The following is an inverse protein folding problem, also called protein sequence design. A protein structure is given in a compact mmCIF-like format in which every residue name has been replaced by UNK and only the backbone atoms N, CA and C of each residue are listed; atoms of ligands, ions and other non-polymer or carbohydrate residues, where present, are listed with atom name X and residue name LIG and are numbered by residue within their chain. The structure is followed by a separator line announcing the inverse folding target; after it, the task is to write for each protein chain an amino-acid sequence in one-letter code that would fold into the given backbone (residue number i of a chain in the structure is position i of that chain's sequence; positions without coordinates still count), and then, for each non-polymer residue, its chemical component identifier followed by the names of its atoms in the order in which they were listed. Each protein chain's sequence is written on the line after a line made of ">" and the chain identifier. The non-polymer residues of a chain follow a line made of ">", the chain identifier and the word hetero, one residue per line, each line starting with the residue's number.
data_IF_603701439879
#
_entry.id   IF_603701439879
#
_cell.length_a   1.000
_cell.length_b   1.000
_cell.length_c   1.000
_cell.angle_alpha   90.00
_cell.angle_beta   90.00
_cell.angle_gamma   90.00
#
_symmetry.space_group_name_H-M   'P 1'
#
loop_
_entity.id
_entity.type
_entity.pdbx_description
1 polymer ?
#
# COMPACT_ATOMS: atom_id res chain seq x y z
N UNK A 1 12.81 -4.88 12.82
CA UNK A 1 13.34 -5.85 14.12
C UNK A 1 13.68 -7.42 13.28
N UNK A 2 14.65 -7.76 13.75
CA UNK A 2 15.42 -9.16 13.02
C UNK A 2 14.99 -10.07 14.09
N UNK A 3 14.45 -10.05 15.35
CA UNK A 3 14.19 -11.06 16.43
C UNK A 3 13.36 -11.71 16.31
N UNK A 4 12.22 -11.86 15.67
CA UNK A 4 10.81 -12.58 15.09
C UNK A 4 9.52 -12.15 16.16
N UNK A 5 10.39 -11.78 17.14
CA UNK A 5 9.33 -11.05 18.40
C UNK A 5 8.55 -9.62 18.22
N UNK A 6 7.25 -9.70 18.67
CA UNK A 6 6.31 -8.49 18.35
C UNK A 6 6.97 -7.57 19.72
N UNK A 7 6.16 -6.22 20.14
CA UNK A 7 6.60 -5.32 21.36
C UNK A 7 5.84 -6.21 22.31
N UNK A 8 4.65 -6.69 21.62
CA UNK A 8 3.99 -7.36 23.12
C UNK A 8 4.68 -8.82 23.56
N UNK A 9 6.01 -9.09 23.51
CA UNK A 9 5.98 -10.84 23.41
C UNK A 9 5.14 -11.97 22.83
N UNK A 10 4.42 -11.65 21.80
CA UNK A 10 3.61 -12.38 20.84
C UNK A 10 4.61 -12.00 19.70
N UNK A 11 4.43 -13.35 19.03
CA UNK A 11 4.85 -13.58 17.40
C UNK A 11 4.98 -12.10 16.78
N UNK A 12 5.93 -12.00 16.19
CA UNK A 12 6.03 -10.17 15.65
C UNK A 12 4.77 -10.70 14.04
N UNK A 13 4.31 -9.14 13.66
CA UNK A 13 3.13 -9.25 12.55
C UNK A 13 3.71 -9.86 11.37
N UNK A 14 5.02 -9.69 10.89
CA UNK A 14 5.49 -10.51 9.65
C UNK A 14 6.72 -11.19 9.71
N UNK A 15 5.83 -12.28 11.07
CA UNK A 15 7.04 -13.55 11.24
C UNK A 15 6.71 -14.68 10.71
N UNK A 16 5.47 -14.86 10.16
CA UNK A 16 5.28 -15.79 8.92
C UNK A 16 6.06 -15.90 7.65
N UNK A 17 5.70 -14.42 7.25
CA UNK A 17 6.54 -14.01 6.10
C UNK A 17 7.90 -14.50 5.96
N UNK A 18 8.71 -14.24 7.36
CA UNK A 18 10.06 -14.17 7.53
C UNK A 18 10.26 -15.63 7.28
N UNK A 19 9.70 -16.24 8.37
CA UNK A 19 9.74 -18.27 8.47
C UNK A 19 9.70 -18.91 6.97
N UNK A 20 8.96 -18.01 5.87
CA UNK A 20 8.60 -18.76 4.48
C UNK A 20 10.02 -18.51 3.93
N UNK A 21 10.47 -16.99 3.93
CA UNK A 21 11.84 -16.48 3.74
C UNK A 21 12.79 -17.10 3.78
N UNK A 22 13.08 -17.15 5.42
CA UNK A 22 13.81 -18.54 5.80
C UNK A 22 14.06 -19.71 5.50
N UNK A 23 12.89 -20.31 4.97
CA UNK A 23 12.50 -21.91 4.53
C UNK A 23 13.27 -21.94 3.22
N UNK A 24 12.99 -20.92 2.25
CA UNK A 24 13.40 -20.90 1.10
C UNK A 24 14.90 -20.64 0.92
N UNK A 25 15.17 -20.09 1.85
CA UNK A 25 16.91 -19.44 2.20
C UNK A 25 17.65 -20.59 2.31
N UNK A 26 16.85 -21.55 2.62
CA UNK A 26 17.66 -22.88 3.54
C UNK A 26 17.90 -23.81 2.35
N UNK A 27 16.83 -24.00 1.57
CA UNK A 27 16.81 -24.58 0.68
C UNK A 27 17.46 -24.51 -0.76
N UNK A 28 17.40 -23.03 -1.30
CA UNK A 28 17.72 -22.35 -2.19
C UNK A 28 19.27 -22.69 -2.87
N UNK A 29 19.73 -22.75 -3.98
CA UNK A 29 21.23 -22.73 -4.50
C UNK A 29 21.10 -21.22 -4.91
N UNK A 30 20.14 -20.35 -5.65
CA UNK A 30 20.78 -19.03 -5.55
C UNK A 30 19.75 -17.86 -4.75
N UNK A 31 19.63 -16.94 -4.15
CA UNK A 31 19.54 -16.08 -3.51
C UNK A 31 18.10 -15.45 -4.29
N UNK A 32 18.39 -15.77 -5.91
CA UNK A 32 17.40 -14.96 -6.49
C UNK A 32 15.96 -15.85 -6.66
N UNK A 33 16.43 -16.72 -6.50
CA UNK A 33 15.09 -17.60 -6.04
C UNK A 33 13.83 -17.65 -4.93
N UNK A 34 14.87 -17.09 -4.11
CA UNK A 34 13.46 -16.58 -2.91
C UNK A 34 13.22 -15.21 -3.17
N UNK A 35 13.54 -14.43 -4.11
CA UNK A 35 13.07 -12.95 -4.23
C UNK A 35 11.26 -12.57 -3.77
N UNK A 36 10.75 -13.70 -4.54
CA UNK A 36 9.56 -12.91 -4.05
C UNK A 36 9.29 -13.08 -2.79
N UNK A 37 9.46 -14.18 -2.12
CA UNK A 37 9.03 -13.85 -0.51
C UNK A 37 9.79 -12.92 0.23
N UNK A 38 11.06 -12.97 0.08
CA UNK A 38 12.35 -11.54 -0.03
C UNK A 38 11.07 -10.13 0.13
N UNK A 39 10.45 -10.30 -1.10
CA UNK A 39 9.74 -8.79 -1.73
C UNK A 39 8.31 -8.75 -0.29
N UNK A 40 7.60 -10.18 0.42
CA UNK A 40 6.44 -9.65 0.81
C UNK A 40 7.21 -9.74 2.12
N UNK A 41 7.71 -10.51 2.50
CA UNK A 41 8.86 -10.02 3.75
C UNK A 41 8.66 -8.36 4.01
N UNK A 42 9.35 -8.16 2.43
CA UNK A 42 9.47 -6.06 3.00
C UNK A 42 8.59 -5.50 2.68
N UNK A 43 7.08 -6.23 2.16
CA UNK A 43 6.10 -5.62 2.12
C UNK A 43 5.38 -5.25 3.04
N UNK A 44 5.68 -6.41 3.87
CA UNK A 44 4.83 -6.52 5.28
C UNK A 44 5.13 -5.50 5.94
N UNK A 45 6.80 -5.00 6.59
CA UNK A 45 7.25 -4.64 6.97
C UNK A 45 7.32 -3.34 7.27
N UNK A 46 7.63 -2.80 5.51
CA UNK A 46 6.99 -1.38 5.27
C UNK A 46 5.84 -0.57 4.38
N UNK A 47 5.15 -1.48 4.21
CA UNK A 47 3.79 -1.58 3.23
C UNK A 47 3.78 -0.49 2.58
N UNK A 48 5.11 -0.56 1.31
CA UNK A 48 4.91 0.76 0.28
C UNK A 48 4.32 -0.02 -0.30
N UNK A 49 3.86 -0.91 -1.36
CA UNK A 49 3.26 -1.14 -2.20
C UNK A 49 1.59 -1.07 -1.68
N UNK A 50 1.27 -1.67 -0.76
CA UNK A 50 -0.28 -0.85 0.06
C UNK A 50 -0.38 0.57 0.01
N UNK A 51 0.80 1.50 0.14
CA UNK A 51 0.80 2.81 0.77
C UNK A 51 0.44 3.42 -0.56
N UNK A 52 1.23 3.56 -1.59
CA UNK A 52 0.61 3.73 -2.85
C UNK A 52 0.15 3.27 -3.59
N UNK A 53 -0.84 2.10 -3.40
CA UNK A 53 -1.80 1.96 -3.99
C UNK A 53 -3.26 2.76 -3.05
N UNK A 54 -3.22 2.61 -1.95
CA UNK A 54 -3.90 3.63 -0.94
C UNK A 54 -3.79 5.32 -1.76
N UNK A 55 -2.79 5.26 -1.71
CA UNK A 55 -2.20 7.11 -2.21
C UNK A 55 -2.71 7.17 -3.93
N UNK A 56 -2.80 6.30 -4.89
CA UNK A 56 -3.22 6.44 -5.86
C UNK A 56 -4.70 6.56 -5.81
N UNK A 57 -5.91 5.64 -4.95
CA UNK A 57 -7.13 5.96 -5.11
C UNK A 57 -7.37 7.50 -4.45
N UNK A 58 -6.92 7.22 -3.29
CA UNK A 58 -7.28 8.97 -2.96
C UNK A 58 -7.00 10.00 -3.63
N UNK A 59 -5.89 10.38 -4.88
CA UNK A 59 -5.51 11.02 -5.63
C UNK A 59 -6.75 10.90 -6.61
N UNK A 60 -7.24 9.90 -6.72
CA UNK A 60 -8.26 9.56 -8.06
C UNK A 60 -9.96 10.41 -7.68
N UNK A 61 -10.03 9.87 -6.42
CA UNK A 61 -10.98 10.22 -5.71
C UNK A 61 -11.01 11.82 -5.51
N UNK A 62 -9.92 12.48 -4.59
CA UNK A 62 -9.60 14.30 -4.98
C UNK A 62 -10.35 14.61 -6.21
N UNK A 63 -9.54 14.20 -7.12
CA UNK A 63 -9.50 14.71 -8.74
C UNK A 63 -11.15 14.55 -8.76
N UNK A 64 -12.13 13.53 -8.42
CA UNK A 64 -13.18 13.40 -9.16
C UNK A 64 -13.99 14.13 -8.61
N UNK A 65 -13.47 14.32 -6.61
CA UNK A 65 -14.54 15.67 -5.95
C UNK A 65 -14.14 17.06 -6.51
N UNK A 66 -12.89 16.97 -6.70
CA UNK A 66 -12.49 18.70 -7.46
C UNK A 66 -13.40 18.73 -8.92
N UNK A 67 -13.81 17.57 -9.51
CA UNK A 67 -14.38 17.87 -10.42
C UNK A 67 -15.45 17.81 -10.65
N UNK A 68 -16.54 17.65 -10.03
CA UNK A 68 -17.54 17.28 -9.11
C UNK A 68 -17.63 19.29 -8.84
N UNK A 69 -16.96 19.46 -7.87
CA UNK A 69 -17.03 20.73 -7.13
C UNK A 69 -17.32 22.20 -8.39
N UNK A 70 -15.94 22.28 -9.45
CA UNK A 70 -15.92 22.63 -10.60
C UNK A 70 -17.13 22.85 -11.43
N UNK A 71 -17.71 21.56 -11.71
CA UNK A 71 -18.70 21.56 -12.66
C UNK A 71 -20.05 22.42 -12.05
N UNK A 72 -20.23 22.17 -10.47
CA UNK A 72 -21.30 22.75 -9.98
C UNK A 72 -21.07 24.42 -9.69
N UNK A 73 -20.11 24.73 -9.62
CA UNK A 73 -19.67 26.43 -9.90
C UNK A 73 -20.28 26.70 -10.93
N UNK A 74 -19.79 25.75 -12.23
CA UNK A 74 -20.13 26.59 -13.52
C UNK A 74 -21.51 26.10 -14.01
N UNK A 75 -22.38 25.45 -13.30
CA UNK A 75 -23.91 25.42 -13.56
C UNK A 75 -24.46 26.17 -12.27
N UNK A 76 -24.05 26.71 -11.39
CA UNK A 76 -24.58 28.20 -10.46
C UNK A 76 -24.45 29.43 -10.83
N UNK A 77 -22.98 29.39 -11.88
CA UNK A 77 -22.76 30.87 -12.05
C UNK A 77 -24.02 31.28 -13.72
N UNK A 78 -24.22 30.12 -14.30
CA UNK A 78 -24.94 30.05 -16.12
C UNK A 78 -26.92 30.57 -15.76
N UNK A 79 -27.01 30.85 -14.13
CA UNK A 79 -28.25 31.21 -13.73
C UNK A 79 -28.51 32.15 -13.91
N UNK A 80 -27.75 33.45 -13.10
CA UNK A 80 -27.91 34.50 -13.25
C UNK A 80 -27.71 35.41 -14.21
N UNK A 81 -27.64 35.12 -15.17
CA UNK A 81 -27.29 36.41 -16.67
C UNK A 81 -28.47 36.11 -17.34
N UNK A 82 -30.22 36.13 -17.10
CA UNK A 82 -30.58 36.01 -17.56
C UNK A 82 -32.22 37.15 -17.15
N UNK A 83 -31.90 38.85 -17.95
CA UNK A 83 -32.99 39.99 -17.97
C UNK A 83 -34.33 40.05 -16.88
#
# INVERSE_FOLDING_TARGET
>A
MASGWGITGNKGRCYDFWMDFSECMSHCREPKDCTLLREDYLECLHHSKEFQRRNRIYKEEQRKLRAASRKGEEAGDGTHTHH
#
